data_IF_398465087208
#
_entry.id   IF_398465087208
#
_cell.length_a   1.000
_cell.length_b   1.000
_cell.length_c   1.000
_cell.angle_alpha   90.00
_cell.angle_beta   90.00
_cell.angle_gamma   90.00
#
_symmetry.space_group_name_H-M   'P 1'
#
loop_
_entity.id
_entity.type
_entity.pdbx_description
1 polymer ?
#
# COMPACT_ATOMS: atom_id res chain seq x y z
N UNK A 1 8.56 -21.78 3.07
CA UNK A 1 7.34 -20.99 2.99
C UNK A 1 8.08 -19.68 2.41
N UNK A 2 6.64 -18.70 1.79
CA UNK A 2 6.97 -17.42 1.20
C UNK A 2 5.75 -16.86 1.42
N UNK A 3 6.36 -15.54 1.10
CA UNK A 3 4.80 -14.73 0.29
C UNK A 3 5.14 -14.08 -1.15
N UNK A 4 4.24 -14.26 -1.68
CA UNK A 4 4.25 -13.01 -3.18
C UNK A 4 3.91 -12.04 -3.23
N UNK A 5 5.03 -11.06 -3.57
CA UNK A 5 4.42 -9.60 -3.57
C UNK A 5 4.40 -9.22 -5.24
N UNK A 6 3.93 -8.34 -5.34
CA UNK A 6 3.73 -7.53 -6.88
C UNK A 6 3.40 -6.39 -6.53
N UNK A 7 3.66 -5.78 -7.89
CA UNK A 7 3.65 -4.03 -8.01
C UNK A 7 4.12 -4.13 -8.75
N UNK A 8 3.05 -2.51 -9.31
CA UNK A 8 3.73 -1.83 -10.79
C UNK A 8 3.94 -0.59 -10.96
N UNK A 9 5.39 -0.51 -11.69
CA UNK A 9 5.73 1.09 -11.53
C UNK A 9 5.83 1.34 -13.32
N UNK A 10 5.64 3.28 -13.16
CA UNK A 10 5.48 3.50 -14.43
C UNK A 10 7.33 3.19 -14.83
N UNK A 11 7.13 3.15 -16.35
CA UNK A 11 8.62 3.37 -16.67
C UNK A 11 8.94 4.52 -17.85
N UNK A 12 9.78 5.10 -18.15
CA UNK A 12 10.25 5.96 -19.20
C UNK A 12 9.87 4.95 -20.68
N UNK A 13 9.12 4.94 -21.45
CA UNK A 13 9.02 4.79 -22.91
C UNK A 13 10.44 4.90 -23.67
N UNK A 14 11.18 3.61 -23.82
CA UNK A 14 12.78 3.76 -25.15
C UNK A 14 12.25 2.93 -25.44
N UNK A 15 12.80 2.15 -26.74
CA UNK A 15 13.42 1.25 -27.50
C UNK A 15 14.52 1.16 -28.00
N UNK A 16 15.69 0.06 -27.26
CA UNK A 16 16.89 -0.09 -27.11
C UNK A 16 17.39 -1.45 -27.95
N UNK A 17 18.28 -1.61 -29.10
CA UNK A 17 18.51 -2.77 -29.49
C UNK A 17 19.79 -3.54 -28.68
N UNK A 18 19.50 -4.42 -28.49
CA UNK A 18 20.55 -5.36 -27.47
C UNK A 18 21.37 -6.13 -28.61
N UNK A 19 22.61 -5.50 -28.65
CA UNK A 19 23.22 -6.04 -29.72
C UNK A 19 23.79 -7.73 -29.64
N UNK A 20 23.96 -8.02 -27.79
CA UNK A 20 24.30 -9.30 -27.68
C UNK A 20 23.07 -10.34 -27.97
N UNK A 21 21.78 -9.90 -28.29
CA UNK A 21 20.94 -11.13 -28.45
C UNK A 21 20.05 -10.59 -30.02
N UNK A 22 20.19 -9.38 -30.76
CA UNK A 22 20.20 -9.25 -31.92
C UNK A 22 18.64 -8.59 -31.79
N UNK A 23 18.18 -8.08 -30.69
CA UNK A 23 16.72 -8.05 -30.65
C UNK A 23 16.79 -6.43 -29.99
N UNK A 24 15.06 -5.98 -30.58
CA UNK A 24 14.61 -4.55 -29.80
C UNK A 24 14.32 -4.78 -28.75
N UNK A 25 14.82 -4.36 -27.61
CA UNK A 25 14.22 -4.29 -26.38
C UNK A 25 13.52 -3.37 -25.89
N UNK A 26 12.18 -3.07 -24.72
CA UNK A 26 11.49 -2.07 -25.01
C UNK A 26 9.99 -2.36 -25.18
N UNK A 27 9.70 -3.22 -26.14
CA UNK A 27 8.25 -3.27 -26.63
C UNK A 27 7.31 -4.27 -25.24
N UNK A 28 6.23 -4.50 -25.48
CA UNK A 28 4.94 -4.79 -24.92
C UNK A 28 5.60 -5.82 -24.22
N UNK A 29 5.86 -6.99 -23.30
CA UNK A 29 6.26 -8.34 -23.26
C UNK A 29 5.16 -8.80 -22.19
N UNK A 30 3.99 -9.62 -22.57
CA UNK A 30 3.10 -10.56 -21.93
C UNK A 30 3.75 -11.40 -21.48
N UNK A 31 4.71 -12.33 -21.56
CA UNK A 31 5.13 -13.00 -21.36
C UNK A 31 4.68 -14.56 -22.00
N UNK A 32 4.26 -15.68 -21.99
CA UNK A 32 3.00 -16.48 -22.27
C UNK A 32 2.44 -15.89 -23.49
N UNK A 33 1.94 -14.77 -23.24
CA UNK A 33 0.73 -14.18 -24.48
C UNK A 33 1.48 -13.32 -25.56
N UNK A 34 2.61 -13.60 -25.49
CA UNK A 34 3.53 -12.79 -26.51
C UNK A 34 4.22 -11.67 -26.78
N UNK A 35 4.59 -11.03 -27.26
CA UNK A 35 4.74 -9.52 -27.68
C UNK A 35 4.20 -8.71 -28.36
N UNK A 36 4.01 -7.76 -28.21
CA UNK A 36 3.10 -6.88 -28.74
C UNK A 36 4.58 -5.60 -29.63
N UNK A 37 4.15 -4.74 -30.61
CA UNK A 37 4.65 -3.86 -31.37
C UNK A 37 4.36 -2.28 -30.23
N UNK A 38 3.47 -2.40 -29.23
CA UNK A 38 3.25 -1.49 -28.70
C UNK A 38 4.96 -0.99 -27.72
N UNK A 39 5.03 0.51 -27.30
CA UNK A 39 6.14 0.70 -26.42
C UNK A 39 5.75 0.43 -24.98
N UNK A 40 6.46 -0.46 -24.03
CA UNK A 40 6.04 -0.28 -22.95
C UNK A 40 6.24 0.84 -22.02
N UNK A 41 5.59 0.99 -21.53
CA UNK A 41 5.51 2.50 -20.23
C UNK A 41 5.36 1.57 -18.92
N UNK A 42 4.98 0.69 -18.49
CA UNK A 42 4.68 0.23 -17.61
C UNK A 42 5.71 -1.55 -17.02
N UNK A 43 5.60 -1.27 -15.78
CA UNK A 43 6.52 -2.63 -15.26
C UNK A 43 5.86 -3.25 -14.19
N UNK A 44 4.98 -4.74 -14.50
CA UNK A 44 4.78 -5.36 -13.10
C UNK A 44 5.96 -6.20 -12.94
N UNK A 45 6.00 -6.18 -11.52
CA UNK A 45 7.21 -7.44 -11.18
C UNK A 45 6.63 -7.96 -10.03
N UNK A 46 6.95 -9.21 -10.33
CA UNK A 46 6.81 -10.09 -9.05
C UNK A 46 8.07 -10.39 -8.26
N UNK A 47 8.06 -10.45 -6.91
CA UNK A 47 8.78 -10.50 -6.06
C UNK A 47 8.07 -11.44 -4.79
N UNK A 48 9.01 -12.65 -4.60
CA UNK A 48 9.03 -13.62 -3.43
C UNK A 48 9.93 -13.30 -1.83
N UNK A 49 9.30 -13.61 -0.86
CA UNK A 49 9.55 -13.34 0.02
C UNK A 49 9.84 -14.21 1.72
N UNK A 50 10.56 -14.62 1.86
CA UNK A 50 11.12 -15.74 3.09
C UNK A 50 10.47 -14.93 3.96
N UNK A 51 9.42 -16.24 4.93
CA UNK A 51 8.63 -16.14 6.15
C UNK A 51 9.71 -16.49 6.99
N UNK A 52 10.30 -17.56 7.19
CA UNK A 52 11.04 -17.88 8.10
C UNK A 52 12.79 -17.59 8.18
N UNK A 53 13.30 -17.10 6.69
CA UNK A 53 14.33 -16.61 7.02
C UNK A 53 14.23 -15.54 5.74
N UNK A 54 15.20 -14.59 6.14
CA UNK A 54 14.82 -13.26 5.78
C UNK A 54 16.01 -13.32 4.04
N UNK A 55 15.02 -13.70 2.89
CA UNK A 55 15.42 -13.69 1.59
C UNK A 55 14.22 -13.12 0.83
N UNK A 56 14.68 -12.81 -0.39
CA UNK A 56 14.02 -11.41 -1.50
C UNK A 56 14.37 -12.21 -2.69
N UNK A 57 13.46 -12.56 -3.24
CA UNK A 57 13.84 -13.42 -5.07
C UNK A 57 12.70 -12.31 -5.92
N UNK A 58 13.22 -11.85 -6.51
CA UNK A 58 12.27 -11.19 -8.31
C UNK A 58 11.93 -12.54 -8.70
N UNK A 59 11.04 -12.67 -8.98
CA UNK A 59 11.13 -14.38 -10.38
C UNK A 59 9.96 -14.10 -11.12
N UNK A 60 9.70 -12.97 -11.77
CA UNK A 60 9.40 -12.32 -12.92
C UNK A 60 8.80 -11.19 -13.15
N UNK A 61 8.90 -10.34 -14.45
CA UNK A 61 8.14 -9.21 -14.33
C UNK A 61 7.65 -9.25 -16.15
N UNK A 62 6.81 -8.13 -16.19
CA UNK A 62 5.69 -8.23 -17.26
C UNK A 62 5.90 -6.62 -18.09
N UNK A 63 6.70 -6.51 -19.33
CA UNK A 63 5.84 -4.93 -19.79
C UNK A 63 4.95 -4.97 -20.11
N UNK A 64 4.16 -4.08 -19.94
CA UNK A 64 2.95 -3.32 -20.45
C UNK A 64 2.91 -1.83 -20.85
N UNK A 65 1.78 -1.56 -21.82
CA UNK A 65 1.21 -0.18 -21.98
C UNK A 65 0.52 0.21 -21.50
N UNK A 66 0.55 1.17 -20.60
CA UNK A 66 -0.26 1.16 -19.62
C UNK A 66 -0.62 0.09 -18.19
N UNK A 67 -1.16 0.35 -17.22
CA UNK A 67 -1.35 -0.29 -15.86
C UNK A 67 -2.54 -1.52 -16.73
N UNK A 68 -1.64 -2.66 -15.92
CA UNK A 68 -1.93 -4.48 -15.67
C UNK A 68 -3.99 -4.12 -15.93
N UNK A 69 -4.41 -4.67 -16.42
CA UNK A 69 -5.72 -5.20 -16.47
C UNK A 69 -6.11 -6.00 -15.61
N UNK A 70 -7.29 -5.83 -14.55
CA UNK A 70 -7.34 -7.43 -13.82
C UNK A 70 -7.36 -8.53 -14.44
N UNK A 71 -7.92 -9.13 -15.34
CA UNK A 71 -7.89 -10.12 -16.11
C UNK A 71 -6.15 -10.77 -16.46
N UNK A 72 -6.03 -9.60 -17.07
CA UNK A 72 -4.95 -10.13 -17.42
C UNK A 72 -3.40 -10.64 -16.21
N UNK A 73 -3.59 -9.49 -15.32
CA UNK A 73 -2.96 -9.26 -14.04
C UNK A 73 -3.33 -11.11 -13.16
N UNK A 74 -4.48 -11.85 -13.41
CA UNK A 74 -4.79 -12.97 -12.76
C UNK A 74 -4.12 -13.85 -13.30
N UNK A 75 -4.05 -13.91 -15.02
CA UNK A 75 -3.57 -14.85 -15.71
C UNK A 75 -1.62 -14.78 -15.12
N UNK A 76 -1.31 -13.67 -15.40
CA UNK A 76 0.29 -13.61 -14.95
C UNK A 76 0.54 -14.22 -13.46
N UNK A 77 -0.52 -13.84 -12.38
CA UNK A 77 -0.30 -13.97 -11.09
C UNK A 77 -0.15 -15.91 -10.80
N UNK A 78 -1.02 -16.32 -11.63
CA UNK A 78 -1.65 -17.96 -11.70
C UNK A 78 -0.37 -18.73 -12.59
N UNK A 79 -0.01 -18.04 -14.15
CA UNK A 79 1.55 -18.20 -14.18
C UNK A 79 2.72 -18.41 -13.19
N UNK A 80 2.90 -17.04 -12.25
CA UNK A 80 4.41 -17.05 -11.31
C UNK A 80 3.61 -18.07 -10.18
N UNK A 81 2.39 -18.01 -9.72
CA UNK A 81 2.27 -19.08 -8.83
C UNK A 81 2.69 -20.80 -9.50
N UNK A 82 1.96 -20.91 -10.71
CA UNK A 82 2.39 -22.26 -10.67
C UNK A 82 3.79 -22.72 -11.16
N UNK A 83 4.52 -21.62 -11.64
CA UNK A 83 5.98 -22.26 -12.07
C UNK A 83 6.74 -21.62 -10.79
N UNK A 84 6.85 -21.01 -9.61
CA UNK A 84 7.09 -21.40 -8.28
C UNK A 84 6.88 -22.79 -7.38
N UNK A 85 5.75 -23.07 -7.36
CA UNK A 85 5.12 -23.96 -7.01
C UNK A 85 5.63 -25.50 -7.35
N UNK A 86 6.05 -25.61 -9.03
CA UNK A 86 6.43 -26.45 -9.48
C UNK A 86 7.97 -26.81 -9.18
N UNK A 87 8.67 -25.61 -8.63
CA UNK A 87 9.93 -25.21 -7.96
C UNK A 87 9.77 -25.85 -6.52
N UNK A 88 9.09 -26.25 -5.74
CA UNK A 88 8.81 -26.74 -4.26
C UNK A 88 8.01 -25.56 -3.57
N UNK A 89 8.15 -24.28 -4.08
CA UNK A 89 7.81 -23.46 -3.07
C UNK A 89 6.18 -23.36 -2.61
N UNK A 90 5.94 -22.94 -1.31
CA UNK A 90 5.08 -23.04 -0.42
C UNK A 90 4.74 -21.68 -0.08
N UNK A 91 3.32 -21.25 -0.83
CA UNK A 91 2.92 -19.77 -0.73
C UNK A 91 1.61 -20.10 0.70
N UNK A 92 2.11 -18.79 1.62
CA UNK A 92 0.73 -18.44 2.78
C UNK A 92 0.29 -17.18 2.01
N UNK A 93 0.82 -16.25 1.05
CA UNK A 93 -0.04 -15.34 0.75
C UNK A 93 0.57 -14.17 -0.30
N UNK A 94 -0.28 -13.56 -0.66
CA UNK A 94 0.00 -12.56 -2.14
C UNK A 94 0.11 -11.42 -1.38
N UNK A 95 0.62 -10.44 -1.34
CA UNK A 95 0.47 -8.89 -0.79
C UNK A 95 0.87 -7.98 -2.12
N UNK A 96 -0.09 -7.19 -2.09
CA UNK A 96 0.09 -6.16 -3.24
C UNK A 96 -0.59 -4.81 -3.01
N UNK A 97 -0.18 -3.47 -3.32
CA UNK A 97 -1.27 -2.22 -3.19
C UNK A 97 -2.49 -2.58 -3.62
N UNK A 98 -3.79 -1.50 -2.72
CA UNK A 98 -4.78 -1.78 -3.10
C UNK A 98 -5.33 -0.31 -4.57
N UNK A 99 -4.59 -1.01 -5.63
CA UNK A 99 -4.89 -0.51 -6.80
C UNK A 99 -6.47 -1.22 -7.35
N UNK A 100 -7.17 -0.37 -7.91
CA UNK A 100 -8.69 -0.53 -8.33
C UNK A 100 -8.55 -1.99 -9.31
N UNK A 101 -7.19 -2.13 -10.15
CA UNK A 101 -7.44 -3.02 -10.91
C UNK A 101 -6.87 -4.40 -9.92
N UNK A 102 -5.87 -4.42 -9.21
CA UNK A 102 -5.67 -5.37 -8.05
C UNK A 102 -6.81 -5.79 -7.47
N UNK A 103 -7.66 -4.77 -7.12
CA UNK A 103 -9.05 -4.93 -6.09
C UNK A 103 -9.54 -5.93 -6.70
N UNK A 104 -9.78 -5.26 -8.03
CA UNK A 104 -11.08 -6.37 -9.05
C UNK A 104 -10.31 -7.58 -9.18
N UNK A 105 -8.96 -7.57 -9.59
CA UNK A 105 -8.67 -9.08 -9.84
C UNK A 105 -8.70 -10.21 -8.66
N UNK A 106 -8.34 -9.49 -7.32
CA UNK A 106 -8.62 -10.12 -6.28
C UNK A 106 -10.33 -10.30 -5.78
N UNK A 107 -10.92 -9.48 -5.98
CA UNK A 107 -12.57 -9.66 -5.90
C UNK A 107 -13.47 -10.28 -6.63
N UNK A 108 -13.59 -9.95 -7.70
CA UNK A 108 -13.78 -10.25 -9.10
C UNK A 108 -13.43 -11.20 -9.43
N UNK A 109 -12.26 -11.85 -10.02
CA UNK A 109 -11.76 -13.06 -10.16
C UNK A 109 -11.55 -14.10 -9.08
N UNK A 110 -10.88 -13.85 -8.11
CA UNK A 110 -10.41 -14.85 -7.62
C UNK A 110 -10.98 -14.82 -6.22
N UNK A 111 -12.09 -13.89 -6.03
CA UNK A 111 -13.26 -14.36 -4.81
C UNK A 111 -12.95 -14.06 -3.55
N UNK A 112 -12.09 -12.95 -3.63
CA UNK A 112 -11.33 -12.87 -2.12
C UNK A 112 -12.88 -11.58 -1.34
N UNK A 113 -12.76 -11.43 0.01
CA UNK A 113 -13.99 -11.24 0.46
C UNK A 113 -13.71 -10.46 1.62
N UNK A 114 -14.18 -9.85 2.63
CA UNK A 114 -14.00 -9.53 3.82
C UNK A 114 -13.94 -10.70 4.71
N UNK A 115 -15.05 -11.68 4.43
CA UNK A 115 -15.73 -12.64 5.16
C UNK A 115 -14.53 -13.91 4.30
N UNK A 116 -13.84 -13.88 3.36
CA UNK A 116 -12.80 -14.84 2.76
C UNK A 116 -11.42 -14.17 2.32
N UNK A 117 -10.93 -13.73 2.93
CA UNK A 117 -9.80 -12.58 2.53
C UNK A 117 -8.41 -13.78 2.26
N UNK A 118 -8.80 -15.11 1.27
CA UNK A 118 -8.00 -15.51 0.56
C UNK A 118 -8.64 -16.00 -0.51
N UNK A 119 -7.58 -16.77 -1.00
CA UNK A 119 -8.18 -17.21 -2.77
C UNK A 119 -7.39 -18.97 -2.45
N UNK A 120 -7.94 -19.23 -3.53
CA UNK A 120 -7.38 -21.41 -3.57
C UNK A 120 -6.60 -21.06 -4.74
N UNK A 121 -5.77 -21.85 -4.52
CA UNK A 121 -4.65 -22.23 -5.84
C UNK A 121 -4.31 -23.69 -5.42
N UNK A 122 -4.62 -24.84 -6.44
CA UNK A 122 -4.61 -25.76 -6.36
C UNK A 122 -5.02 -26.42 -4.77
N UNK A 123 -4.09 -27.13 -3.79
CA UNK A 123 -4.99 -27.69 -2.89
C UNK A 123 -4.56 -26.38 -1.42
N UNK A 124 -4.17 -25.42 -1.76
CA UNK A 124 -3.57 -24.18 -0.89
C UNK A 124 -4.57 -23.28 -0.72
N UNK A 125 -4.64 -22.71 0.48
CA UNK A 125 -5.13 -21.25 0.75
C UNK A 125 -4.27 -20.34 0.91
N UNK A 126 -4.23 -19.44 0.11
CA UNK A 126 -3.32 -18.02 -0.08
C UNK A 126 -4.13 -16.86 0.34
N UNK A 127 -3.66 -16.27 1.40
CA UNK A 127 -4.34 -15.19 1.59
C UNK A 127 -4.07 -13.98 0.85
N UNK A 128 -4.95 -12.77 0.95
CA UNK A 128 -4.96 -11.98 0.08
C UNK A 128 -4.27 -10.50 0.74
N UNK A 129 -3.48 -10.43 0.81
CA UNK A 129 -3.10 -8.73 1.70
C UNK A 129 -2.99 -7.85 0.64
N UNK A 130 -3.68 -6.62 1.43
CA UNK A 130 -3.07 -5.65 1.02
C UNK A 130 -1.94 -4.71 1.89
N UNK A 131 -1.13 -4.23 1.26
CA UNK A 131 0.12 -3.45 1.49
C UNK A 131 -0.31 -2.36 2.83
N UNK A 132 -0.30 -2.88 4.00
CA UNK A 132 -0.75 -2.06 5.24
C UNK A 132 -0.07 -0.16 5.63
N UNK A 133 1.52 -0.50 5.07
CA UNK A 133 1.76 0.84 5.13
C UNK A 133 1.41 1.49 3.93
N UNK A 134 1.11 1.28 2.32
CA UNK A 134 0.22 1.64 1.25
C UNK A 134 -0.96 2.69 2.12
N UNK A 135 -1.44 1.47 2.58
CA UNK A 135 -2.90 1.71 3.28
C UNK A 135 -3.20 2.61 3.74
N UNK A 136 -2.24 2.90 5.18
CA UNK A 136 -1.83 3.98 5.96
C UNK A 136 -1.92 5.48 5.52
N UNK A 137 -0.54 5.27 4.29
CA UNK A 137 -0.90 6.55 3.32
C UNK A 137 -1.42 7.32 2.82
N UNK A 138 -2.31 6.09 2.07
CA UNK A 138 -4.02 6.22 1.43
C UNK A 138 -4.66 6.84 2.60
N UNK A 139 -5.04 6.20 3.62
CA UNK A 139 -5.97 7.01 4.95
C UNK A 139 -5.59 8.23 4.78
N UNK A 140 -4.20 8.64 5.57
CA UNK A 140 -3.52 10.32 5.91
C UNK A 140 -3.94 11.01 4.39
N UNK A 141 -3.73 10.73 3.48
CA UNK A 141 -3.68 11.46 2.19
C UNK A 141 -5.44 11.78 2.15
N UNK A 142 -6.32 10.82 2.22
CA UNK A 142 -7.74 11.05 2.25
C UNK A 142 -8.21 12.05 3.71
N UNK A 143 -7.47 12.31 4.55
CA UNK A 143 -7.94 12.43 5.48
C UNK A 143 -7.83 14.27 5.63
N UNK A 144 -6.08 14.24 5.52
CA UNK A 144 -5.69 15.64 4.86
C UNK A 144 -6.44 16.00 3.62
N UNK A 145 -6.82 15.71 2.60
CA UNK A 145 -7.91 15.93 1.64
C UNK A 145 -9.34 16.31 1.63
N UNK A 146 -9.64 15.54 2.68
CA UNK A 146 -11.47 15.91 2.79
C UNK A 146 -11.59 16.44 4.41
N UNK A 147 -10.32 16.77 5.22
CA UNK A 147 -10.33 17.01 6.37
C UNK A 147 -11.16 16.69 7.53
N UNK A 148 -12.31 16.09 7.17
CA UNK A 148 -13.01 15.09 8.26
C UNK A 148 -13.04 13.69 8.15
N UNK A 149 -12.76 12.90 9.00
CA UNK A 149 -12.49 10.97 9.29
C UNK A 149 -13.73 10.81 10.12
N UNK A 150 -15.14 10.36 9.74
CA UNK A 150 -15.81 9.68 10.39
C UNK A 150 -15.45 8.05 11.12
N UNK A 151 -15.13 7.90 11.62
CA UNK A 151 -14.66 6.83 12.92
C UNK A 151 -16.01 5.69 13.20
N UNK A 152 -15.98 4.63 12.45
CA UNK A 152 -17.75 3.93 12.75
C UNK A 152 -17.62 2.75 13.98
N UNK A 153 -18.47 2.51 14.27
CA UNK A 153 -18.67 0.97 14.99
C UNK A 153 -17.87 -0.36 14.41
N UNK A 154 -17.13 -0.15 15.72
CA UNK A 154 -15.94 -1.64 16.42
C UNK A 154 -14.58 -0.98 16.52
N UNK A 155 -14.63 0.65 16.76
CA UNK A 155 -13.24 1.09 17.19
C UNK A 155 -13.15 0.70 18.34
N UNK A 156 -11.81 0.62 19.10
CA UNK A 156 -12.22 0.80 20.23
C UNK A 156 -11.08 1.36 20.39
N UNK A 157 -11.78 2.39 21.28
CA UNK A 157 -10.62 3.24 22.07
C UNK A 157 -10.63 3.25 23.57
N UNK A 158 -9.30 3.36 23.77
CA UNK A 158 -9.00 2.89 25.53
C UNK A 158 -9.67 1.73 26.22
N UNK A 159 -9.85 1.11 25.59
CA UNK A 159 -10.38 -0.50 25.77
C UNK A 159 -11.60 -0.19 25.71
N UNK A 160 -12.51 0.61 25.43
CA UNK A 160 -14.14 0.44 25.38
C UNK A 160 -14.48 0.67 23.90
N UNK A 161 -15.53 -0.19 23.71
CA UNK A 161 -16.22 0.21 22.10
C UNK A 161 -16.95 1.31 22.03
N UNK A 162 -16.28 2.04 20.58
CA UNK A 162 -17.12 3.29 20.59
C UNK A 162 -18.54 2.92 20.45
N UNK A 163 -19.25 3.74 20.77
CA UNK A 163 -20.86 3.61 20.86
C UNK A 163 -21.32 4.70 20.20
N UNK A 164 -21.35 4.91 18.73
CA UNK A 164 -21.32 5.70 17.87
C UNK A 164 -20.37 5.69 16.61
N UNK A 165 -20.89 6.92 15.94
CA UNK A 165 -19.39 7.69 15.16
C UNK A 165 -19.05 8.76 15.75
N UNK A 166 -17.70 8.44 15.89
CA UNK A 166 -16.81 9.74 15.99
C UNK A 166 -16.53 10.47 14.86
N UNK A 167 -15.93 11.71 14.91
CA UNK A 167 -15.64 12.34 13.69
C UNK A 167 -13.99 13.05 14.49
N UNK A 168 -13.08 12.86 13.65
CA UNK A 168 -11.89 13.84 13.79
C UNK A 168 -11.52 14.71 12.74
N UNK A 169 -11.27 15.70 13.14
CA UNK A 169 -10.82 16.73 11.83
C UNK A 169 -9.58 16.95 11.68
N UNK A 170 -9.00 17.01 10.52
CA UNK A 170 -7.49 17.89 10.55
C UNK A 170 -7.19 18.72 11.23
N UNK A 171 -7.76 19.95 11.17
CA UNK A 171 -7.73 20.79 11.83
C UNK A 171 -7.57 21.13 13.83
N UNK A 172 -7.52 20.01 13.82
CA UNK A 172 -7.43 19.59 15.45
C UNK A 172 -5.98 19.12 15.89
N UNK A 173 -5.46 18.60 14.54
CA UNK A 173 -4.01 17.99 14.78
C UNK A 173 -3.53 19.35 14.37
N UNK A 174 -3.58 20.13 13.25
CA UNK A 174 -3.24 21.46 13.33
C UNK A 174 -2.74 22.00 14.62
N UNK A 175 -4.03 22.75 14.75
CA UNK A 175 -4.71 22.96 16.70
C UNK A 175 -3.09 22.75 17.54
N UNK A 176 -3.63 21.25 17.92
CA UNK A 176 -2.02 20.35 18.60
C UNK A 176 -0.93 20.94 18.19
N UNK A 177 -0.24 20.74 17.00
CA UNK A 177 0.78 21.19 16.83
C UNK A 177 1.57 22.57 16.99
N UNK A 178 0.17 24.03 16.58
CA UNK A 178 0.57 25.00 17.03
C UNK A 178 0.98 25.58 18.13
N UNK A 179 -0.01 24.85 19.17
CA UNK A 179 -0.02 24.62 20.86
C UNK A 179 1.55 24.61 20.88
N UNK A 180 1.58 23.26 20.96
CA UNK A 180 3.43 22.14 20.74
C UNK A 180 4.82 23.26 20.61
N UNK A 181 4.03 23.61 19.35
CA UNK A 181 5.16 24.72 18.60
C UNK A 181 5.75 25.43 19.26
N UNK A 182 4.49 26.06 19.76
CA UNK A 182 4.95 27.42 20.66
C UNK A 182 5.83 27.01 21.80
N UNK A 183 5.79 25.68 22.23
CA UNK A 183 6.58 25.36 23.61
C UNK A 183 8.01 24.59 23.36
N UNK A 184 8.89 25.80 23.34
CA UNK A 184 9.93 25.65 23.18
C UNK A 184 10.55 24.73 24.02
N UNK A 185 10.80 24.43 25.27
CA UNK A 185 11.13 23.94 26.47
C UNK A 185 10.71 22.57 26.60
N UNK A 186 9.67 22.06 25.46
CA UNK A 186 8.55 20.83 26.67
C UNK A 186 7.90 20.29 25.28
N UNK A 187 8.55 20.42 23.97
CA UNK A 187 7.55 20.17 22.75
C UNK A 187 7.76 17.98 22.42
N UNK A 188 6.55 18.20 22.40
CA UNK A 188 6.16 16.80 22.27
C UNK A 188 6.37 15.65 20.92
N UNK A 189 6.26 17.49 19.98
CA UNK A 189 5.97 16.86 18.28
C UNK A 189 6.97 17.07 18.05
N UNK A 190 8.46 16.26 18.17
CA UNK A 190 9.38 16.93 17.94
C UNK A 190 9.66 16.34 16.49
N UNK A 191 9.21 15.33 16.10
CA UNK A 191 9.41 14.78 14.49
C UNK A 191 8.17 15.40 13.73
N UNK A 192 7.25 16.07 14.02
CA UNK A 192 6.58 16.79 13.26
C UNK A 192 6.83 17.95 12.60
N UNK A 193 6.88 17.96 11.46
CA UNK A 193 6.55 19.28 10.91
C UNK A 193 5.98 20.15 10.25
N UNK A 194 6.30 21.20 9.15
CA UNK A 194 4.91 21.16 8.38
C UNK A 194 5.24 20.68 7.36
N UNK A 195 6.01 19.87 6.56
CA UNK A 195 5.97 19.03 5.91
C UNK A 195 4.99 17.75 5.84
N UNK A 196 4.59 17.34 7.32
CA UNK A 196 3.71 16.14 7.81
C UNK A 196 2.03 16.80 7.61
N UNK A 197 1.86 18.22 7.89
CA UNK A 197 0.40 18.47 7.87
C UNK A 197 0.49 19.39 6.76
N UNK A 198 0.96 19.91 6.23
CA UNK A 198 0.73 20.52 4.39
C UNK A 198 2.07 19.91 3.51
N UNK A 199 2.06 18.70 3.45
CA UNK A 199 3.13 17.77 2.61
C UNK A 199 2.48 18.79 0.96
N UNK A 200 3.87 18.78 0.43
CA UNK A 200 3.90 18.74 -1.58
C UNK A 200 3.35 17.71 -2.02
N UNK A 201 3.03 18.10 -3.48
CA UNK A 201 2.88 16.44 -4.20
C UNK A 201 4.13 14.80 -3.87
N UNK A 202 5.20 15.32 -3.91
CA UNK A 202 6.23 14.35 -3.32
C UNK A 202 6.28 13.71 -2.29
N UNK A 203 6.17 14.97 -0.72
CA UNK A 203 5.49 14.30 0.37
C UNK A 203 4.18 13.32 1.03
N UNK A 204 3.51 13.61 -0.41
CA UNK A 204 1.84 12.52 0.09
C UNK A 204 2.84 11.56 -0.48
N UNK A 205 3.72 10.83 -1.25
CA UNK A 205 3.90 9.69 -1.36
C UNK A 205 4.97 8.91 -0.50
N UNK A 206 5.04 9.84 0.70
CA UNK A 206 6.39 9.24 1.35
C UNK A 206 5.09 8.52 2.80
N UNK A 207 5.06 7.36 2.90
CA UNK A 207 4.65 6.63 3.94
C UNK A 207 5.02 7.33 5.66
N UNK A 208 6.32 7.04 5.64
CA UNK A 208 7.11 7.58 6.62
C UNK A 208 6.53 9.13 7.66
N UNK A 209 5.95 9.86 6.97
CA UNK A 209 5.50 11.43 7.15
C UNK A 209 3.85 11.07 7.73
N UNK A 210 3.27 9.68 6.91
CA UNK A 210 1.68 9.28 7.14
C UNK A 210 2.00 8.84 8.66
N UNK A 211 3.06 7.67 8.67
CA UNK A 211 2.68 7.08 10.06
C UNK A 211 3.25 7.94 10.97
N UNK A 212 4.45 9.22 11.18
CA UNK A 212 4.51 10.20 11.93
C UNK A 212 3.25 10.82 12.80
N UNK A 213 2.34 11.60 11.60
CA UNK A 213 0.85 11.83 12.04
C UNK A 213 0.42 11.18 12.66
N UNK A 214 -0.04 9.69 12.07
CA UNK A 214 -0.99 8.74 12.56
C UNK A 214 -0.04 7.98 13.27
N UNK A 215 0.66 8.28 14.18
CA UNK A 215 1.01 7.90 15.46
C UNK A 215 0.74 7.97 17.02
N UNK A 216 0.88 6.92 17.57
CA UNK A 216 0.68 6.95 19.30
C UNK A 216 1.28 8.24 20.06
N UNK A 217 2.41 9.13 19.08
CA UNK A 217 2.72 10.41 19.89
C UNK A 217 2.04 11.80 19.51
N UNK A 218 1.50 11.07 18.59
CA UNK A 218 -0.01 12.35 18.35
C UNK A 218 -0.47 12.30 18.99
N UNK A 219 -1.31 11.26 18.75
CA UNK A 219 -2.61 10.57 19.80
C UNK A 219 -2.39 11.38 21.05
N UNK A 220 -1.26 10.61 21.84
CA UNK A 220 -1.21 11.30 23.19
C UNK A 220 -0.69 12.69 23.38
N UNK A 221 -0.16 13.51 22.37
CA UNK A 221 -0.19 14.67 22.82
C UNK A 221 -1.57 15.49 22.62
N UNK A 222 -2.94 15.04 21.52
CA UNK A 222 -3.97 15.15 21.64
C UNK A 222 -4.73 15.00 23.22
N UNK A 223 -4.78 13.80 23.55
CA UNK A 223 -5.13 13.49 24.84
C UNK A 223 -4.54 14.58 26.11
N UNK A 224 -3.22 14.81 26.09
CA UNK A 224 -2.67 15.97 26.79
C UNK A 224 -3.32 17.21 26.79
N UNK A 225 -3.29 18.05 26.14
CA UNK A 225 -3.85 19.32 25.68
C UNK A 225 -5.65 18.93 25.97
N UNK A 226 -6.22 18.22 25.41
CA UNK A 226 -7.37 18.01 26.06
C UNK A 226 -7.67 17.96 27.62
N UNK A 227 -7.11 17.09 28.42
CA UNK A 227 -7.04 16.73 29.47
C UNK A 227 -6.47 18.22 30.34
N UNK A 228 -5.56 19.04 29.53
CA UNK A 228 -4.80 20.12 30.37
C UNK A 228 -6.44 21.26 30.13
N UNK A 229 -7.70 20.80 29.42
CA UNK A 229 -8.82 22.03 29.28
C UNK A 229 -7.89 23.05 27.96
N UNK A 230 -6.75 22.85 27.72
CA UNK A 230 -6.96 24.09 26.96
C UNK A 230 -7.47 24.19 25.79
N UNK A 231 -7.66 22.76 25.08
CA UNK A 231 -8.48 22.63 23.82
C UNK A 231 -9.89 21.30 24.41
N UNK A 232 -10.64 21.75 23.46
CA UNK A 232 -11.87 20.75 23.22
C UNK A 232 -11.65 19.85 22.07
N UNK A 233 -11.07 19.22 21.86
CA UNK A 233 -10.87 18.27 20.21
C UNK A 233 -11.66 17.48 19.74
N UNK A 234 -12.62 17.57 20.96
CA UNK A 234 -14.21 16.27 19.99
C UNK A 234 -15.29 17.12 20.50
#
# INVERSE_FOLDING_TARGET
MCCLMFDEMSIREHLHFNQKTGCIDGYEDLGRHGKTSNIANHALVFMLRGLRKRWKQPVAYYLTRGSTKGDMLVDFLKEVLRACHSAGLVFVATVCYMGANNFKALQKRLGVSEKAPFFRFRHQEIAAVFDPPHLLKCTHNLFLKHEVMNVGLGVVVNGQPLTGTATAKWADILKVYELDKQNVLYRQLRKVTDRHLKPFAQDAMKVSLAAQVMSNTVAAAIDTHVTAGKEKCF
#
